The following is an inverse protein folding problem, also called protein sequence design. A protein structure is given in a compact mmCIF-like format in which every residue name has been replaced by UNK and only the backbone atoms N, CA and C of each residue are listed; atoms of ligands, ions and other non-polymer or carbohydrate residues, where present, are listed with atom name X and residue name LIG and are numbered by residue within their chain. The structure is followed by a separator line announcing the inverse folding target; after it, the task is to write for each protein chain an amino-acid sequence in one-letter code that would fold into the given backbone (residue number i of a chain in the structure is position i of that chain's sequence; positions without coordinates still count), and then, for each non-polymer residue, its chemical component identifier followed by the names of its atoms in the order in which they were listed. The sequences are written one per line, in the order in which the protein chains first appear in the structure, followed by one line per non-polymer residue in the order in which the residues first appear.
data_IF_420444314006
#
_entry.id   IF_420444314006
#
_cell.length_a   1.000
_cell.length_b   1.000
_cell.length_c   1.000
_cell.angle_alpha   90.00
_cell.angle_beta   90.00
_cell.angle_gamma   90.00
#
_symmetry.space_group_name_H-M   'P 1'
#
loop_
_entity.id
_entity.type
_entity.pdbx_description
1 polymer ?
#
# COMPACT_ATOMS: atom_id res chain seq x y z
N UNK A 1 -1.40 10.85 -5.31
CA UNK A 1 -2.55 10.27 -5.96
C UNK A 1 -3.72 10.69 -6.53
N UNK A 2 -3.99 11.82 -5.96
CA UNK A 2 -5.59 12.74 -6.32
C UNK A 2 -6.71 12.18 -5.32
N UNK A 3 -6.43 11.59 -4.28
CA UNK A 3 -7.54 10.91 -3.37
C UNK A 3 -7.27 11.47 -2.19
N UNK A 4 -6.96 12.66 -1.95
CA UNK A 4 -6.47 13.67 -0.21
C UNK A 4 -8.00 13.86 0.51
N UNK A 5 -7.90 13.66 1.54
CA UNK A 5 -9.62 14.33 2.28
C UNK A 5 -9.34 15.86 2.75
N UNK A 6 -10.21 16.67 2.70
CA UNK A 6 -10.29 17.69 3.05
C UNK A 6 -9.82 17.92 4.68
N UNK A 7 -8.86 18.67 5.10
CA UNK A 7 -8.96 19.35 6.56
C UNK A 7 -8.03 17.87 7.40
N UNK A 8 -7.88 17.08 6.83
CA UNK A 8 -7.38 15.87 7.35
C UNK A 8 -6.14 14.93 6.46
N UNK A 9 -5.17 15.49 5.34
CA UNK A 9 -4.27 14.81 4.76
C UNK A 9 -3.21 14.46 5.49
N UNK A 10 -2.39 13.60 4.73
CA UNK A 10 -1.29 13.05 5.10
C UNK A 10 -0.38 13.21 3.88
N UNK A 11 0.83 13.98 3.50
CA UNK A 11 1.47 13.93 2.44
C UNK A 11 2.77 13.23 2.59
N UNK A 12 3.00 11.74 1.32
CA UNK A 12 4.41 11.34 1.82
C UNK A 12 5.08 12.14 0.85
N UNK A 13 6.48 12.55 1.17
CA UNK A 13 7.35 13.15 0.32
C UNK A 13 8.92 12.17 0.20
N UNK A 14 8.80 11.60 -1.20
CA UNK A 14 9.65 10.47 -1.11
C UNK A 14 10.49 11.17 -1.68
N UNK A 15 12.21 11.58 -1.00
CA UNK A 15 13.38 12.01 -1.42
C UNK A 15 14.44 10.60 -1.93
N UNK A 16 14.49 11.09 -3.74
CA UNK A 16 15.38 10.18 -4.36
C UNK A 16 16.71 10.69 -4.18
N UNK A 17 17.70 9.83 -3.56
CA UNK A 17 18.75 10.18 -3.92
C UNK A 17 20.19 9.74 -4.63
N UNK A 18 21.05 10.65 -5.34
CA UNK A 18 21.57 10.01 -6.43
C UNK A 18 22.82 9.61 -5.92
N UNK A 19 23.18 9.29 -4.41
CA UNK A 19 24.35 8.78 -4.26
C UNK A 19 23.79 7.63 -3.47
N UNK A 20 21.99 7.23 -3.49
CA UNK A 20 21.97 5.81 -3.21
C UNK A 20 22.43 4.94 -4.70
N UNK A 21 22.94 3.83 -4.56
CA UNK A 21 23.33 2.94 -5.97
C UNK A 21 22.35 1.58 -6.03
N UNK A 22 21.94 1.18 -4.53
CA UNK A 22 21.05 0.04 -4.52
C UNK A 22 20.06 -0.22 -3.47
N UNK A 23 19.23 -0.86 -2.97
CA UNK A 23 18.60 -1.22 -2.29
C UNK A 23 19.24 -1.56 -0.70
N UNK A 24 20.03 -2.15 -0.45
CA UNK A 24 20.60 -2.52 0.54
C UNK A 24 21.61 -0.78 0.63
N UNK A 25 22.48 -0.53 -0.23
CA UNK A 25 22.58 0.78 0.14
C UNK A 25 21.47 1.95 0.98
N UNK A 26 20.50 1.64 0.69
CA UNK A 26 19.07 2.49 0.86
C UNK A 26 18.72 2.31 2.80
N UNK A 27 19.01 0.49 3.05
CA UNK A 27 18.28 0.09 4.05
C UNK A 27 19.46 0.50 5.54
N UNK A 28 20.93 0.34 4.96
CA UNK A 28 21.95 0.43 5.76
C UNK A 28 22.48 1.80 6.17
N UNK A 29 22.30 3.08 5.08
CA UNK A 29 22.73 4.15 5.15
C UNK A 29 21.42 5.37 5.56
N UNK A 30 20.07 4.81 5.83
CA UNK A 30 18.91 5.22 6.05
C UNK A 30 18.81 6.36 7.24
N UNK A 31 19.72 5.91 8.17
CA UNK A 31 20.11 7.09 9.39
C UNK A 31 20.91 8.38 9.11
N UNK A 32 21.80 8.02 8.15
CA UNK A 32 23.06 8.68 8.14
C UNK A 32 22.15 9.99 7.11
N UNK A 33 21.37 9.58 6.20
CA UNK A 33 20.61 10.51 5.23
C UNK A 33 19.24 11.42 6.24
N UNK A 34 18.87 10.42 6.92
CA UNK A 34 17.39 10.71 7.79
C UNK A 34 18.03 11.96 8.77
N UNK A 35 18.89 11.62 9.24
CA UNK A 35 19.52 12.61 10.05
C UNK A 35 20.23 14.27 9.40
N UNK A 36 20.77 14.30 8.44
CA UNK A 36 20.75 15.27 7.74
C UNK A 36 20.00 15.94 7.17
N UNK A 37 18.70 15.22 6.59
CA UNK A 37 17.65 16.11 6.08
C UNK A 37 16.96 16.31 7.61
N UNK A 38 17.06 16.21 8.14
CA UNK A 38 16.23 16.46 9.68
C UNK A 38 16.74 17.66 10.12
N UNK A 39 18.58 18.04 9.96
CA UNK A 39 19.32 18.85 10.60
C UNK A 39 18.92 20.56 9.42
N UNK A 40 18.58 19.74 8.32
CA UNK A 40 18.14 20.90 7.42
C UNK A 40 16.96 21.43 7.54
N UNK A 41 16.32 20.05 7.99
CA UNK A 41 14.36 20.73 8.10
C UNK A 41 14.51 22.10 9.15
N UNK A 42 14.96 21.38 10.54
CA UNK A 42 15.71 22.24 11.49
C UNK A 42 16.20 23.43 10.94
N UNK A 43 16.89 23.80 10.68
CA UNK A 43 17.58 25.01 9.89
C UNK A 43 16.31 25.97 9.09
N UNK A 44 15.77 24.93 8.13
CA UNK A 44 14.46 25.75 7.60
C UNK A 44 13.73 26.44 8.37
N UNK A 45 13.48 25.64 9.39
CA UNK A 45 12.38 25.95 10.70
C UNK A 45 12.79 27.17 11.16
N UNK A 46 14.03 27.27 11.50
CA UNK A 46 15.30 28.80 12.24
C UNK A 46 14.59 29.60 11.66
N UNK A 47 15.03 29.47 10.26
CA UNK A 47 14.48 31.04 8.79
C UNK A 47 13.37 31.30 9.07
N UNK A 48 12.61 30.74 9.50
CA UNK A 48 10.83 31.00 9.40
C UNK A 48 10.50 31.52 8.07
N UNK A 49 11.20 30.79 7.11
CA UNK A 49 10.76 31.09 5.42
C UNK A 49 9.17 30.65 5.27
N UNK A 50 8.61 30.07 5.96
CA UNK A 50 7.18 29.25 5.72
C UNK A 50 6.26 30.50 6.23
N UNK A 51 4.78 31.21 5.53
CA UNK A 51 3.69 31.74 6.14
C UNK A 51 3.06 30.91 7.22
N UNK A 52 3.20 29.31 7.00
CA UNK A 52 2.54 28.60 7.93
C UNK A 52 3.71 27.92 9.42
N UNK A 53 3.05 27.62 10.26
CA UNK A 53 3.49 26.84 11.11
C UNK A 53 4.26 25.87 10.92
N UNK A 54 5.51 25.75 10.54
CA UNK A 54 6.49 24.71 10.57
C UNK A 54 7.43 24.03 11.93
N UNK A 55 6.96 22.33 11.64
CA UNK A 55 7.17 21.68 13.25
C UNK A 55 7.53 20.92 12.75
N UNK A 56 9.48 20.29 12.90
CA UNK A 56 10.02 19.29 12.16
C UNK A 56 9.64 18.30 13.84
N UNK A 57 8.70 17.26 13.58
CA UNK A 57 8.74 16.41 14.87
C UNK A 57 9.59 15.55 15.19
N UNK A 58 10.17 15.82 16.37
CA UNK A 58 12.00 15.21 17.35
C UNK A 58 11.26 14.25 18.07
N UNK A 59 11.65 13.29 18.11
CA UNK A 59 11.41 11.62 19.14
C UNK A 59 12.18 11.47 19.54
N UNK A 60 12.83 11.34 20.77
CA UNK A 60 14.07 10.74 21.64
C UNK A 60 13.88 9.37 21.20
N UNK A 61 13.54 8.97 20.68
CA UNK A 61 13.32 7.24 20.40
C UNK A 61 14.04 7.25 19.09
N UNK A 62 14.28 8.34 18.04
CA UNK A 62 15.66 8.65 16.92
C UNK A 62 16.78 8.11 17.02
N UNK A 63 17.31 7.88 18.47
CA UNK A 63 18.29 7.44 19.24
C UNK A 63 18.58 6.33 19.04
N UNK A 64 17.16 4.92 19.28
CA UNK A 64 17.70 4.27 19.32
C UNK A 64 16.78 3.12 18.55
N UNK A 65 16.23 3.88 17.12
CA UNK A 65 15.75 2.82 16.38
C UNK A 65 15.65 3.86 15.45
N UNK A 66 16.25 3.66 13.73
CA UNK A 66 16.37 4.33 12.53
C UNK A 66 14.81 4.26 11.90
N UNK A 67 13.77 5.71 12.26
CA UNK A 67 12.85 5.21 11.75
C UNK A 67 12.43 4.94 10.30
N UNK A 68 11.87 4.34 9.63
CA UNK A 68 11.55 4.90 8.11
C UNK A 68 11.25 5.93 7.30
N UNK A 69 10.61 6.82 7.91
CA UNK A 69 10.29 8.44 7.89
C UNK A 69 10.60 9.17 8.69
N UNK A 70 10.50 10.52 8.33
CA UNK A 70 11.01 11.93 9.33
C UNK A 70 9.43 12.54 8.61
N UNK A 71 8.67 12.89 10.21
CA UNK A 71 7.66 13.13 10.08
C UNK A 71 7.75 14.71 10.05
N UNK A 72 6.98 16.04 9.67
CA UNK A 72 7.15 17.05 10.28
C UNK A 72 5.60 18.10 9.90
N UNK A 73 5.26 18.58 10.48
CA UNK A 73 3.81 19.24 10.44
C UNK A 73 4.04 20.53 9.57
N UNK A 74 2.93 20.90 8.72
CA UNK A 74 3.06 22.65 8.40
C UNK A 74 1.26 22.69 9.01
N UNK A 75 0.98 23.64 9.38
CA UNK A 75 0.11 24.02 9.77
C UNK A 75 -0.51 25.61 9.97
N UNK A 76 -1.48 26.06 9.58
CA UNK A 76 -2.01 27.38 9.64
C UNK A 76 -3.40 27.45 10.60
N UNK A 77 -2.86 28.12 11.83
CA UNK A 77 -4.24 28.20 13.00
C UNK A 77 -4.99 29.18 12.14
N UNK A 78 -4.71 29.84 11.40
CA UNK A 78 -6.15 30.42 11.20
C UNK A 78 -7.50 30.03 10.14
N UNK A 79 -6.52 29.39 9.52
CA UNK A 79 -7.73 28.25 8.39
C UNK A 79 -7.94 26.85 9.08
N UNK A 80 -7.46 26.78 10.29
CA UNK A 80 -7.89 25.23 11.22
C UNK A 80 -7.02 24.43 10.16
N UNK A 81 -6.33 24.21 9.44
CA UNK A 81 -5.79 23.54 8.66
C UNK A 81 -4.27 22.75 8.99
N UNK A 82 -4.17 21.79 9.33
CA UNK A 82 -2.79 21.01 9.49
C UNK A 82 -2.48 20.02 8.16
N UNK A 83 -1.22 19.95 7.68
CA UNK A 83 -0.83 18.84 6.94
C UNK A 83 0.21 17.64 7.28
N UNK A 84 0.38 16.98 7.93
CA UNK A 84 1.55 16.20 8.34
C UNK A 84 2.29 15.17 6.96
N UNK A 85 3.37 15.94 7.00
CA UNK A 85 4.10 15.22 6.22
C UNK A 85 5.26 13.94 6.20
N UNK A 86 5.36 13.21 5.73
CA UNK A 86 6.16 11.73 5.71
C UNK A 86 7.08 12.22 4.98
N UNK A 87 8.49 12.34 5.32
CA UNK A 87 10.07 12.18 4.29
C UNK A 87 10.42 10.75 4.26
N UNK A 88 10.41 10.12 3.10
CA UNK A 88 10.76 9.03 2.97
C UNK A 88 11.60 9.22 2.11
N UNK A 89 12.97 8.41 2.65
CA UNK A 89 14.22 7.92 1.57
C UNK A 89 14.06 7.12 0.22
N UNK A 90 14.07 6.98 -0.89
CA UNK A 90 14.40 6.09 -1.86
C UNK A 90 15.76 5.84 -2.97
N UNK A 91 16.04 4.67 -3.31
CA UNK A 91 17.05 4.56 -4.53
C UNK A 91 16.18 4.16 -5.23
N UNK A 92 16.68 5.61 -6.23
CA UNK A 92 16.16 5.44 -7.48
C UNK A 92 16.29 4.46 -8.53
N UNK A 93 15.54 3.12 -7.87
CA UNK A 93 15.44 1.93 -8.66
C UNK A 93 15.21 1.87 -10.41
N UNK A 94 14.02 2.79 -10.21
CA UNK A 94 13.12 2.93 -11.82
C UNK A 94 14.25 3.87 -12.82
N UNK A 95 15.16 4.80 -12.19
CA UNK A 95 15.68 5.80 -12.98
C UNK A 95 14.82 6.57 -13.84
N UNK A 96 15.25 6.38 -15.14
CA UNK A 96 15.26 6.99 -16.51
C UNK A 96 13.55 6.20 -16.77
N UNK A 97 13.33 5.39 -16.84
CA UNK A 97 12.19 4.22 -17.16
C UNK A 97 10.72 5.33 -16.94
N UNK A 98 10.16 5.04 -18.47
CA UNK A 98 9.04 5.77 -18.24
C UNK A 98 7.72 5.19 -16.86
N UNK A 99 8.02 6.60 -16.34
CA UNK A 99 7.21 6.70 -15.24
C UNK A 99 5.47 6.14 -15.38
N UNK A 100 5.35 5.16 -16.72
CA UNK A 100 3.85 4.72 -17.29
C UNK A 100 4.35 3.58 -17.67
N UNK A 101 5.28 2.89 -17.93
CA UNK A 101 5.44 1.82 -18.44
C UNK A 101 6.00 0.29 -17.37
N UNK A 102 5.66 -0.52 -17.63
CA UNK A 102 5.82 -1.83 -16.59
C UNK A 102 7.80 -1.78 -17.12
N UNK A 103 8.84 -1.96 -15.71
CA UNK A 103 9.84 -1.90 -15.25
C UNK A 103 10.15 -3.16 -15.74
N UNK A 104 11.17 -3.65 -16.16
CA UNK A 104 12.40 -4.29 -16.83
C UNK A 104 12.18 -5.22 -15.84
N UNK A 105 11.77 -6.89 -15.60
CA UNK A 105 12.00 -7.72 -14.79
C UNK A 105 13.43 -7.88 -13.86
N UNK A 106 14.15 -7.43 -14.87
CA UNK A 106 15.47 -7.60 -13.47
C UNK A 106 16.01 -6.67 -12.41
N UNK A 107 15.05 -5.70 -12.53
CA UNK A 107 14.73 -4.28 -11.31
C UNK A 107 14.12 -5.70 -10.11
N UNK A 108 12.95 -6.11 -10.49
CA UNK A 108 12.42 -6.83 -9.35
C UNK A 108 12.85 -8.21 -8.87
N UNK A 109 14.04 -8.57 -10.11
CA UNK A 109 14.19 -9.40 -9.53
C UNK A 109 15.80 -9.03 -8.70
N UNK A 110 16.48 -8.01 -8.55
CA UNK A 110 17.02 -7.49 -7.64
C UNK A 110 16.65 -7.15 -6.24
N UNK A 111 14.94 -6.21 -6.60
CA UNK A 111 14.43 -6.37 -5.25
C UNK A 111 14.09 -7.94 -4.77
N UNK A 112 13.36 -8.72 -5.41
CA UNK A 112 13.14 -9.73 -4.70
C UNK A 112 14.11 -10.52 -3.80
N UNK A 113 15.50 -10.45 -4.51
CA UNK A 113 17.06 -11.11 -3.91
C UNK A 113 16.91 -9.91 -2.78
N UNK A 114 17.29 -9.06 -2.74
CA UNK A 114 17.38 -8.31 -1.49
C UNK A 114 16.92 -8.06 -0.23
N UNK A 115 15.12 -8.29 -0.90
CA UNK A 115 14.20 -8.58 0.54
C UNK A 115 14.19 -9.78 0.88
N UNK A 116 14.39 -10.76 0.08
CA UNK A 116 14.72 -12.38 0.65
C UNK A 116 15.63 -12.18 1.72
N UNK A 117 17.42 -11.73 1.39
CA UNK A 117 18.42 -12.24 2.05
C UNK A 117 18.27 -10.60 3.28
N UNK A 118 17.65 -9.71 3.23
CA UNK A 118 17.06 -9.07 4.23
C UNK A 118 15.77 -9.55 5.16
N UNK A 119 15.51 -10.84 4.77
CA UNK A 119 13.48 -11.24 5.17
C UNK A 119 13.06 -9.98 5.48
N UNK A 120 12.98 -9.00 4.71
CA UNK A 120 11.93 -7.73 4.98
C UNK A 120 11.57 -7.93 3.59
N UNK A 121 10.84 -7.99 3.53
CA UNK A 121 9.48 -8.18 2.27
C UNK A 121 8.56 -6.37 2.59
N UNK A 122 8.28 -5.71 1.01
CA UNK A 122 7.75 -4.76 1.49
C UNK A 122 8.86 -3.02 1.58
N UNK A 123 9.87 -2.86 2.11
CA UNK A 123 10.67 -2.68 2.70
C UNK A 123 10.99 -1.27 1.72
N UNK A 124 11.55 -2.00 0.60
CA UNK A 124 12.02 -0.63 -0.71
C UNK A 124 10.55 -0.34 -1.16
N UNK A 125 9.39 -0.19 -0.71
CA UNK A 125 7.98 0.14 -1.85
C UNK A 125 8.07 1.60 -1.79
N UNK A 126 9.04 2.28 -0.97
CA UNK A 126 9.05 3.91 -1.85
C UNK A 126 10.28 4.08 -2.74
N UNK A 127 10.50 3.04 -3.26
CA UNK A 127 11.34 2.99 -4.85
C UNK A 127 10.27 3.07 -5.74
N UNK A 128 9.49 2.74 -5.60
CA UNK A 128 8.34 2.67 -6.30
C UNK A 128 7.06 3.24 -6.25
N UNK A 129 7.25 4.33 -5.26
CA UNK A 129 5.82 5.23 -5.57
C UNK A 129 5.59 5.78 -6.43
N UNK A 130 5.74 6.22 -7.04
CA UNK A 130 5.85 6.92 -9.40
C UNK A 130 4.87 6.25 -9.70
N UNK A 131 4.96 4.23 -9.54
CA UNK A 131 3.68 3.67 -10.13
C UNK A 131 2.99 3.22 -9.34
N UNK A 132 2.77 3.38 -7.57
CA UNK A 132 1.72 3.22 -6.94
C UNK A 132 1.18 4.53 -7.03
N UNK A 133 1.76 5.89 -7.39
CA UNK A 133 0.86 6.84 -7.47
C UNK A 133 0.19 6.99 -9.04
N UNK A 134 1.08 6.54 -9.66
CA UNK A 134 -0.14 6.13 -11.40
C UNK A 134 -0.56 5.42 -11.70
N UNK A 135 -0.95 4.26 -10.80
CA UNK A 135 -2.01 2.94 -10.25
C UNK A 135 -3.60 3.95 -9.91
N UNK A 136 -3.09 4.71 -8.92
CA UNK A 136 -3.99 5.66 -8.89
C UNK A 136 -4.48 6.77 -9.30
N UNK A 137 -3.48 7.31 -9.89
CA UNK A 137 -3.66 8.40 -10.40
C UNK A 137 -4.77 8.23 -11.72
N UNK A 138 -4.52 7.46 -12.42
CA UNK A 138 -4.95 7.17 -13.90
C UNK A 138 -6.63 6.84 -13.98
N UNK A 139 -7.00 6.42 -12.19
CA UNK A 139 -8.41 6.50 -12.25
C UNK A 139 -9.51 7.16 -12.21
N UNK A 140 -10.59 7.29 -13.15
CA UNK A 140 -11.65 7.55 -13.13
C UNK A 140 -12.37 8.81 -11.74
N UNK A 141 -13.00 9.79 -12.02
CA UNK A 141 -12.97 10.91 -11.28
C UNK A 141 -14.02 10.08 -9.92
N UNK A 142 -14.96 9.30 -9.96
CA UNK A 142 -15.63 8.72 -9.62
C UNK A 142 -15.32 7.51 -8.80
N UNK A 143 -14.70 6.33 -9.20
CA UNK A 143 -13.55 5.78 -8.45
C UNK A 143 -12.68 6.37 -7.89
N UNK A 144 -12.02 7.72 -7.37
CA UNK A 144 -11.54 8.65 -6.92
C UNK A 144 -12.14 9.25 -5.65
N UNK A 145 -13.47 9.74 -6.04
CA UNK A 145 -14.35 9.96 -5.01
C UNK A 145 -14.97 8.60 -4.14
N UNK A 146 -15.37 7.46 -4.38
CA UNK A 146 -15.09 6.45 -3.78
C UNK A 146 -14.03 6.06 -3.11
N UNK A 147 -12.73 6.28 -3.22
CA UNK A 147 -11.49 5.81 -2.62
C UNK A 147 -11.60 7.11 -1.39
N UNK A 148 -12.23 8.40 -1.75
CA UNK A 148 -12.16 9.45 -0.54
C UNK A 148 -12.98 8.64 0.48
N UNK A 149 -14.43 8.37 -0.01
CA UNK A 149 -15.27 7.68 0.78
C UNK A 149 -14.88 6.74 1.93
N UNK A 150 -14.32 5.84 1.19
CA UNK A 150 -13.51 4.37 1.85
C UNK A 150 -12.52 4.96 3.14
N UNK A 151 -11.89 5.73 2.44
CA UNK A 151 -10.50 6.70 3.49
C UNK A 151 -11.41 7.67 4.63
N UNK A 152 -12.64 8.18 4.31
CA UNK A 152 -12.79 8.90 5.51
C UNK A 152 -13.56 8.13 6.62
N UNK A 153 -14.25 7.20 5.41
CA UNK A 153 -14.78 6.01 6.46
C UNK A 153 -13.52 5.49 7.63
N UNK A 154 -12.73 4.86 7.21
CA UNK A 154 -11.22 4.41 7.68
C UNK A 154 -10.85 5.29 8.72
N UNK A 155 -10.71 7.00 8.53
CA UNK A 155 -10.64 7.76 9.47
C UNK A 155 -11.22 7.64 10.73
N UNK A 156 -12.71 7.54 10.56
CA UNK A 156 -13.51 7.48 11.46
C UNK A 156 -13.03 6.54 12.55
N UNK A 157 -13.45 4.77 11.38
CA UNK A 157 -12.73 3.55 12.44
C UNK A 157 -11.40 4.32 13.48
N UNK A 158 -10.36 4.80 12.90
CA UNK A 158 -9.18 5.27 13.38
C UNK A 158 -9.55 5.77 14.89
N UNK A 159 -10.11 6.61 14.52
CA UNK A 159 -10.20 7.23 15.82
C UNK A 159 -11.27 6.68 16.51
N UNK A 160 -12.13 5.70 16.42
CA UNK A 160 -13.23 5.06 17.64
C UNK A 160 -12.33 3.98 17.82
N UNK A 161 -11.40 2.39 17.13
CA UNK A 161 -10.89 2.09 17.84
C UNK A 161 -9.50 2.19 17.92
N UNK A 162 -8.77 3.78 17.29
CA UNK A 162 -7.27 3.30 17.08
C UNK A 162 -6.55 1.83 16.68
N UNK A 163 -4.95 2.14 17.71
CA UNK A 163 -4.73 0.57 16.70
C UNK A 163 -4.91 -0.31 17.62
N UNK A 164 -4.64 -1.50 16.66
CA UNK A 164 -3.66 -1.93 15.35
C UNK A 164 -4.91 -1.75 14.80
N UNK A 165 -4.83 -1.05 13.07
CA UNK A 165 -5.77 -1.19 11.97
C UNK A 165 -4.84 -1.44 10.66
N UNK A 166 -5.32 -2.46 9.51
CA UNK A 166 -4.89 -2.63 8.33
C UNK A 166 -4.18 -1.11 7.41
N UNK A 167 -3.07 -1.25 7.01
CA UNK A 167 -2.89 0.17 6.52
C UNK A 167 -4.12 0.08 5.18
N UNK A 168 -4.14 2.34 5.89
CA UNK A 168 -4.99 2.87 4.71
C UNK A 168 -4.92 2.77 2.71
N UNK A 169 -3.33 2.31 2.90
CA UNK A 169 -3.45 1.96 1.36
C UNK A 169 -4.11 0.85 0.95
N UNK A 170 -4.09 -0.76 1.85
CA UNK A 170 -4.80 -1.56 1.44
C UNK A 170 -6.10 -1.25 1.08
N UNK A 171 -7.07 -0.72 2.05
CA UNK A 171 -8.36 -0.15 1.37
C UNK A 171 -8.22 0.77 0.48
N UNK A 172 -7.49 1.38 0.07
CA UNK A 172 -7.17 1.98 -1.48
C UNK A 172 -7.51 1.23 -2.70
N UNK A 173 -6.37 0.00 -2.33
CA UNK A 173 -6.37 -0.89 -3.58
C UNK A 173 -7.37 -2.31 -3.46
N UNK A 174 -7.78 -2.32 -2.18
CA UNK A 174 -9.05 -3.03 -2.23
C UNK A 174 -10.38 -2.54 -2.81
N UNK A 175 -10.73 -0.95 -2.83
CA UNK A 175 -11.52 -0.47 -3.57
C UNK A 175 -11.48 0.10 -5.34
N UNK A 176 -10.62 -0.02 -5.75
CA UNK A 176 -9.82 -0.31 -6.72
C UNK A 176 -10.39 -1.58 -7.25
N UNK A 177 -10.17 -3.40 -6.46
CA UNK A 177 -10.38 -4.42 -7.17
C UNK A 177 -11.55 -4.47 -7.05
N UNK A 178 -12.68 -3.73 -6.34
CA UNK A 178 -14.04 -3.89 -6.25
C UNK A 178 -14.69 -3.67 -7.02
N UNK A 179 -14.37 -2.68 -8.08
CA UNK A 179 -15.10 -1.89 -8.91
C UNK A 179 -13.94 -2.48 -10.35
N UNK A 180 -13.21 -2.64 -10.58
CA UNK A 180 -12.40 -3.49 -11.41
C UNK A 180 -13.17 -4.83 -11.66
N UNK A 181 -13.62 -5.36 -10.49
CA UNK A 181 -14.45 -6.77 -10.78
C UNK A 181 -15.63 -6.66 -10.91
N UNK A 182 -16.29 -5.71 -10.02
CA UNK A 182 -17.60 -5.54 -9.98
C UNK A 182 -18.57 -4.77 -10.44
N UNK A 183 -17.89 -3.51 -11.52
CA UNK A 183 -18.60 -2.92 -12.15
C UNK A 183 -17.45 -2.26 -13.32
N UNK A 184 -16.50 -2.05 -13.75
CA UNK A 184 -15.99 -1.10 -14.16
C UNK A 184 -15.98 -0.34 -15.00
N UNK A 185 -17.80 0.48 -14.85
CA UNK A 185 -17.64 1.66 -15.44
C UNK A 185 -17.44 2.99 -14.83
N UNK A 186 -17.43 3.89 -15.57
CA UNK A 186 -16.44 5.66 -14.87
C UNK A 186 -18.07 6.10 -14.13
N UNK A 187 -19.55 5.82 -14.50
CA UNK A 187 -20.34 6.13 -13.70
C UNK A 187 -20.76 4.74 -13.15
N UNK A 188 -21.30 4.90 -11.69
CA UNK A 188 -21.79 3.93 -10.80
C UNK A 188 -22.30 4.86 -9.32
N UNK A 189 -23.05 3.95 -8.71
CA UNK A 189 -23.70 4.04 -7.46
C UNK A 189 -22.93 4.04 -6.25
N UNK A 190 -22.76 5.29 -5.94
CA UNK A 190 -21.40 5.07 -4.82
C UNK A 190 -21.60 4.43 -4.20
N UNK A 191 -23.14 4.10 -3.34
CA UNK A 191 -23.80 3.51 -2.06
C UNK A 191 -22.95 1.73 -2.40
N UNK A 192 -23.55 1.36 -3.76
CA UNK A 192 -23.34 -0.20 -3.80
C UNK A 192 -21.44 -0.23 -3.84
N UNK A 193 -20.78 0.52 -4.24
CA UNK A 193 -19.49 0.63 -4.59
C UNK A 193 -18.86 0.35 -2.93
N UNK A 194 -19.17 1.74 -2.31
CA UNK A 194 -18.95 1.54 -0.75
C UNK A 194 -19.20 0.01 -0.21
N UNK A 195 -20.87 -0.17 0.03
CA UNK A 195 -21.17 -1.75 0.51
C UNK A 195 -20.59 -2.63 -0.11
N UNK A 196 -19.91 -2.78 -0.98
CA UNK A 196 -19.38 -4.11 -1.76
C UNK A 196 -17.53 -4.24 -1.24
N UNK A 197 -17.04 -2.69 -0.83
CA UNK A 197 -15.90 -2.22 -0.27
C UNK A 197 -16.08 -3.28 1.32
N UNK A 198 -17.29 -2.90 1.54
CA UNK A 198 -17.35 -2.90 2.97
C UNK A 198 -17.37 -4.69 3.60
N UNK A 199 -18.44 -5.47 2.38
CA UNK A 199 -18.32 -6.46 2.30
C UNK A 199 -17.32 -7.37 2.18
N UNK A 200 -16.21 -6.83 1.26
CA UNK A 200 -14.78 -7.97 1.12
C UNK A 200 -13.91 -7.66 2.05
N UNK A 201 -14.38 -6.50 2.95
CA UNK A 201 -13.58 -6.26 4.78
C UNK A 201 -14.07 -7.15 5.09
N UNK A 202 -15.59 -7.88 5.39
CA UNK A 202 -15.51 -8.55 6.25
C UNK A 202 -15.09 -9.71 5.63
N UNK A 203 -14.92 -10.60 4.44
CA UNK A 203 -14.38 -11.29 3.75
C UNK A 203 -12.91 -11.15 3.51
N UNK A 204 -12.35 -11.04 4.80
CA UNK A 204 -10.81 -10.52 4.64
C UNK A 204 -9.56 -11.81 4.73
N UNK A 205 -10.71 -12.95 5.38
CA UNK A 205 -9.89 -14.19 5.52
C UNK A 205 -9.97 -14.97 4.27
N UNK A 206 -10.32 -14.92 2.86
CA UNK A 206 -10.85 -15.18 1.51
C UNK A 206 -10.12 -14.00 1.01
N UNK A 207 -9.61 -12.90 1.05
CA UNK A 207 -9.01 -12.22 0.22
C UNK A 207 -7.76 -12.70 -0.52
N UNK A 208 -7.96 -12.79 -2.09
CA UNK A 208 -6.14 -13.25 -2.63
C UNK A 208 -6.44 -12.24 -3.95
N UNK A 209 -6.01 -10.93 -3.81
CA UNK A 209 -5.59 -10.07 -4.72
C UNK A 209 -4.65 -9.31 -4.95
N UNK A 210 -4.04 -9.19 -6.27
CA UNK A 210 -2.81 -8.99 -6.94
C UNK A 210 -3.40 -8.30 -8.23
N UNK A 211 -2.26 -7.70 -8.69
CA UNK A 211 -2.17 -7.14 -10.60
C UNK A 211 -0.76 -7.70 -11.14
N UNK A 212 -0.85 -7.92 -12.52
CA UNK A 212 -0.16 -7.71 -13.33
C UNK A 212 0.49 -7.06 -14.19
N UNK A 213 0.55 -5.77 -13.51
CA UNK A 213 0.20 -4.17 -14.53
C UNK A 213 1.98 -3.67 -14.55
N UNK A 214 2.17 -4.10 -13.22
CA UNK A 214 4.05 -3.43 -13.45
C UNK A 214 5.15 -4.75 -12.79
N UNK A 215 4.68 -6.13 -12.81
CA UNK A 215 5.47 -7.16 -12.63
C UNK A 215 4.08 -7.75 -13.84
N UNK A 216 4.70 -9.46 -13.95
CA UNK A 216 3.67 -10.30 -14.10
C UNK A 216 4.68 -12.18 -14.18
N UNK A 217 3.84 -13.00 -14.59
CA UNK A 217 4.53 -13.98 -14.13
C UNK A 217 5.78 -14.67 -15.26
N UNK A 218 5.82 -13.99 -16.34
CA UNK A 218 6.62 -14.39 -17.43
C UNK A 218 8.24 -14.89 -17.41
N UNK A 219 8.90 -14.04 -16.60
CA UNK A 219 9.83 -14.03 -15.65
C UNK A 219 9.89 -15.51 -14.98
N UNK A 220 10.88 -16.38 -14.87
CA UNK A 220 10.81 -17.69 -14.22
C UNK A 220 10.36 -17.21 -12.35
N UNK A 221 12.15 -16.50 -12.04
CA UNK A 221 12.52 -16.29 -11.43
C UNK A 221 11.16 -15.38 -10.31
N UNK A 222 10.85 -14.25 -10.80
CA UNK A 222 9.53 -13.55 -10.26
C UNK A 222 8.52 -14.37 -10.48
N UNK A 223 7.93 -15.21 -11.07
CA UNK A 223 6.94 -16.12 -11.22
C UNK A 223 6.83 -17.18 -9.96
N UNK A 224 7.77 -17.70 -9.80
CA UNK A 224 8.18 -18.49 -8.63
C UNK A 224 8.05 -17.56 -7.29
N UNK A 225 8.40 -16.85 -6.93
CA UNK A 225 7.97 -15.96 -6.01
C UNK A 225 6.76 -15.37 -5.90
N UNK A 226 6.40 -14.59 -6.75
CA UNK A 226 4.43 -14.49 -6.83
C UNK A 226 3.82 -15.92 -6.25
N UNK A 227 3.88 -16.61 -6.78
CA UNK A 227 3.01 -17.47 -6.50
C UNK A 227 3.26 -18.50 -5.01
N UNK A 228 4.90 -17.83 -4.46
CA UNK A 228 5.07 -17.89 -2.98
C UNK A 228 4.13 -16.85 -2.31
N UNK A 229 4.28 -15.55 -2.24
CA UNK A 229 3.58 -14.42 -1.79
C UNK A 229 2.02 -14.99 -1.72
N UNK A 230 1.31 -15.01 -3.04
CA UNK A 230 -0.43 -16.07 -3.19
C UNK A 230 -0.77 -16.45 -2.56
N UNK A 231 0.21 -17.88 -2.04
CA UNK A 231 0.07 -18.83 -0.85
C UNK A 231 -0.05 -18.66 0.45
N UNK A 232 0.52 -16.94 0.51
CA UNK A 232 -0.08 -17.09 2.06
C UNK A 232 -1.03 -16.39 2.30
N UNK A 233 -1.11 -17.07 3.87
CA UNK A 233 -1.99 -16.89 4.69
C UNK A 233 -2.56 -15.32 4.34
N UNK A 234 -3.89 -15.66 4.22
CA UNK A 234 -5.05 -14.52 3.65
C UNK A 234 -5.27 -13.55 4.71
N UNK A 235 -5.60 -12.03 5.12
CA UNK A 235 -5.43 -11.47 3.57
C UNK A 235 -4.14 -11.41 2.87
N UNK A 236 -4.40 -11.55 1.51
CA UNK A 236 -3.36 -11.47 0.24
C UNK A 236 -3.79 -10.02 -0.53
N UNK A 237 -3.09 -8.87 -0.07
CA UNK A 237 -3.47 -8.19 -1.50
C UNK A 237 -1.67 -7.29 -2.04
N UNK A 238 -1.29 -7.70 -2.68
CA UNK A 238 0.13 -7.32 -3.03
C UNK A 238 0.03 -5.91 -3.59
N UNK A 239 0.80 -5.49 -3.18
CA UNK A 239 1.40 -4.22 -3.83
C UNK A 239 1.59 -3.96 -5.55
N UNK A 240 0.45 -3.28 -6.17
CA UNK A 240 0.74 -3.48 -7.55
C UNK A 240 2.10 -2.96 -7.98
N UNK A 241 3.04 -2.10 -7.47
CA UNK A 241 3.79 -1.44 -8.11
C UNK A 241 5.28 -2.26 -7.13
N UNK A 242 5.25 -3.46 -6.26
CA UNK A 242 5.94 -3.57 -5.53
C UNK A 242 5.62 -5.75 -5.38
N UNK A 243 6.52 -6.32 -6.08
CA UNK A 243 5.91 -7.82 -6.08
C UNK A 243 6.09 -8.26 -4.38
N UNK A 244 6.80 -7.68 -3.91
CA UNK A 244 7.32 -8.37 -2.17
C UNK A 244 6.33 -7.81 -1.30
N UNK A 245 5.56 -6.57 -1.71
CA UNK A 245 5.15 -6.28 -0.22
C UNK A 245 3.35 -6.77 -0.28
N UNK A 246 2.79 -7.39 0.52
CA UNK A 246 1.61 -7.63 0.94
C UNK A 246 1.69 -6.44 1.34
N UNK A 247 0.76 -5.61 1.08
CA UNK A 247 0.36 -4.48 1.78
C UNK A 247 -1.22 -5.03 2.79
N UNK A 248 -1.54 -6.44 2.88
CA UNK A 248 -2.43 -6.69 4.32
C UNK A 248 -1.26 -7.24 5.06
N UNK A 249 -0.61 -8.05 4.91
CA UNK A 249 -0.03 -8.75 5.99
C UNK A 249 0.66 -8.39 7.54
N UNK A 250 0.22 -7.42 7.96
CA UNK A 250 0.55 -6.61 9.03
C UNK A 250 -0.40 -7.18 10.57
N UNK A 251 -1.23 -7.35 10.25
CA UNK A 251 -2.18 -7.56 11.24
C UNK A 251 -3.89 -8.21 11.19
N UNK A 252 -4.03 -8.98 11.04
CA UNK A 252 -5.10 -10.20 11.02
C UNK A 252 -6.14 -9.88 12.44
N UNK A 253 -5.73 -9.13 13.55
CA UNK A 253 -6.48 -8.53 14.49
C UNK A 253 -7.16 -7.38 14.24
N UNK A 254 -6.54 -6.24 13.29
CA UNK A 254 -7.00 -5.12 12.80
C UNK A 254 -7.66 -4.96 11.84
N UNK A 255 -7.57 -6.32 11.10
CA UNK A 255 -8.58 -6.74 9.96
C UNK A 255 -9.88 -6.99 10.70
N UNK A 256 -9.87 -8.14 11.54
CA UNK A 256 -10.75 -8.49 12.62
C UNK A 256 -11.89 -7.37 12.80
N UNK A 257 -11.00 -6.54 13.70
CA UNK A 257 -11.65 -4.88 14.34
C UNK A 257 -12.37 -4.49 13.17
N UNK A 258 -11.40 -3.85 11.89
CA UNK A 258 -12.15 -3.11 11.16
C UNK A 258 -13.71 -4.37 10.45
N UNK A 259 -13.54 -5.10 10.26
CA UNK A 259 -14.84 -6.24 10.05
C UNK A 259 -16.06 -6.16 10.83
N UNK A 260 -15.74 -6.16 12.18
CA UNK A 260 -16.80 -5.76 12.97
C UNK A 260 -17.53 -4.19 12.69
N UNK A 261 -16.36 -3.33 12.14
CA UNK A 261 -17.04 -1.91 11.97
C UNK A 261 -17.48 -1.96 10.41
N UNK A 262 -17.22 -2.28 9.25
CA UNK A 262 -17.99 -2.92 8.36
C UNK A 262 -19.23 -3.50 8.74
N UNK A 263 -19.47 -4.65 9.54
CA UNK A 263 -20.71 -5.09 9.64
C UNK A 263 -21.85 -3.98 10.65
N UNK A 264 -21.15 -2.88 11.56
CA UNK A 264 -21.73 -2.20 12.39
C UNK A 264 -22.05 -0.93 11.20
N UNK A 265 -21.20 -0.87 10.36
CA UNK A 265 -21.40 0.32 9.46
C UNK A 265 -22.86 -0.08 8.60
N UNK A 266 -22.73 -1.31 7.73
CA UNK A 266 -23.99 -1.63 6.77
C UNK A 266 -25.36 -1.60 7.32
N UNK A 267 -25.75 -1.06 8.61
CA UNK A 267 -26.93 -0.44 9.23
C UNK A 267 -27.53 0.75 9.06
N UNK A 268 -26.60 1.47 8.40
CA UNK A 268 -26.42 3.04 8.47
C UNK A 268 -27.52 2.94 7.07
N UNK A 269 -27.90 4.56 7.61
CA UNK A 269 -28.66 5.03 6.33
C UNK A 269 -28.54 5.18 5.00
N UNK A 270 -27.00 5.27 4.54
CA UNK A 270 -25.87 5.28 3.45
C UNK A 270 -26.43 3.58 2.97
N UNK A 271 -26.53 2.49 3.41
CA UNK A 271 -27.19 1.30 2.84
C UNK A 271 -28.67 1.58 2.82
N UNK A 272 -29.33 2.07 2.75
CA UNK A 272 -31.01 2.19 2.62
C UNK A 272 -31.32 2.77 1.07
N UNK A 273 -32.30 2.42 0.99
CA UNK A 273 -32.71 2.90 -0.55
C UNK A 273 -33.72 3.83 0.23
N UNK A 274 -34.80 4.64 -0.46
CA UNK A 274 -35.83 5.88 0.10
C UNK A 274 -36.61 4.89 0.56
N UNK A 275 -37.19 3.66 0.00
CA UNK A 275 -38.33 2.66 0.57
C UNK A 275 -37.51 1.71 1.73
N UNK A 276 -36.26 1.91 2.16
CA UNK A 276 -35.78 0.84 3.21
C UNK A 276 -35.61 0.20 2.89
N UNK A 277 -35.48 -0.71 1.55
CA UNK A 277 -34.88 -1.65 1.06
C UNK A 277 -33.28 -1.49 0.87
N UNK A 278 -32.86 -2.44 1.54
CA UNK A 278 -30.84 -2.46 1.34
C UNK A 278 -30.42 -2.14 -0.11
N UNK A 279 -29.69 -1.14 -0.16
CA UNK A 279 -29.02 -0.84 -1.36
C UNK A 279 -27.88 -2.19 -2.08
N UNK A 280 -28.17 -1.94 -3.55
CA UNK A 280 -27.14 -3.11 -3.94
C UNK A 280 -26.16 -3.70 -3.52
N UNK A 281 -24.94 -4.38 -4.05
CA UNK A 281 -24.00 -4.60 -4.09
C UNK A 281 -23.19 -5.33 -5.66
N UNK A 282 -21.72 -5.08 -5.56
CA UNK A 282 -21.03 -6.00 -6.91
C UNK A 282 -20.65 -6.92 -6.78
N UNK A 283 -21.25 -8.06 -7.64
CA UNK A 283 -20.90 -9.44 -7.48
C UNK A 283 -18.99 -9.30 -7.59
N UNK A 284 -18.48 -9.47 -6.60
CA UNK A 284 -16.85 -8.87 -6.72
C UNK A 284 -16.18 -11.02 -6.35
N UNK A 285 -15.00 -11.53 -7.00
CA UNK A 285 -15.15 -12.59 -6.63
C UNK A 285 -13.94 -12.07 -5.64
N UNK A 286 -14.19 -12.87 -3.97
CA UNK A 286 -12.71 -12.69 -3.17
C UNK A 286 -11.49 -13.65 -3.26
N UNK A 287 -11.32 -14.13 -4.74
CA UNK A 287 -10.15 -14.56 -5.31
C UNK A 287 -10.24 -14.24 -6.52
N UNK A 288 -8.70 -13.71 -7.45
CA UNK A 288 -8.75 -14.04 -8.41
C UNK A 288 -8.51 -15.82 -8.65
N UNK A 289 -9.59 -15.74 -9.67
CA UNK A 289 -9.73 -17.89 -9.87
C UNK A 289 -8.28 -18.21 -11.18
N UNK A 290 -7.68 -17.14 -11.34
CA UNK A 290 -6.32 -17.43 -12.37
C UNK A 290 -5.25 -17.43 -11.55
N UNK A 291 -4.75 -18.35 -10.91
CA UNK A 291 -3.44 -18.42 -11.05
C UNK A 291 -3.45 -19.09 -12.23
N UNK A 292 -2.18 -18.77 -13.25
CA UNK A 292 -1.99 -19.96 -14.14
C UNK A 292 -1.63 -21.12 -13.58
N UNK A 293 -2.03 -22.10 -14.17
CA UNK A 293 -2.06 -23.62 -13.93
C UNK A 293 -0.49 -23.52 -14.45
N UNK A 294 -0.15 -24.05 -13.05
CA UNK A 294 1.12 -24.61 -13.27
C UNK A 294 0.94 -26.40 -13.29
N UNK A 295 1.97 -27.43 -13.69
CA UNK A 295 1.73 -28.64 -13.37
C UNK A 295 2.66 -28.76 -11.76
N UNK A 296 2.28 -29.99 -10.68
CA UNK A 296 3.25 -30.26 -9.53
C UNK A 296 4.08 -29.53 -9.62
N UNK A 297 5.21 -29.07 -8.84
CA UNK A 297 6.96 -29.43 -8.94
C UNK A 297 7.48 -30.87 -9.24
N UNK A 298 8.00 -30.70 -10.18
CA UNK A 298 8.68 -32.44 -10.05
C UNK A 298 9.36 -32.51 -9.14
N UNK A 299 9.23 -32.77 -7.97
CA UNK A 299 10.05 -33.97 -6.87
C UNK A 299 11.96 -33.99 -7.72
N UNK A 300 12.97 -33.76 -7.10
CA UNK A 300 14.18 -33.65 -7.46
C UNK A 300 14.74 -35.96 -7.59
N UNK A 301 14.30 -36.07 -8.66
CA UNK A 301 14.85 -37.34 -8.76
C UNK A 301 16.33 -37.35 -9.17
N UNK A 302 16.70 -37.41 -7.99
CA UNK A 302 18.17 -37.46 -7.61
C UNK A 302 18.64 -38.09 -6.50
N UNK A 303 17.93 -39.17 -5.71
CA UNK A 303 18.54 -40.21 -4.84
C UNK A 303 19.37 -41.76 -5.82
N UNK A 304 20.26 -41.42 -6.11
CA UNK A 304 21.21 -42.60 -6.82
C UNK A 304 21.55 -43.19 -5.41
N UNK A 305 21.15 -44.16 -4.55
CA UNK A 305 21.40 -45.25 -3.75
C UNK A 305 22.24 -46.36 -4.54
N UNK A 306 23.83 -45.84 -4.44
CA UNK A 306 24.63 -46.84 -4.83
C UNK A 306 24.72 -47.91 -3.47
N UNK A 307 24.67 -48.96 -4.00
CA UNK A 307 24.99 -50.29 -3.44
C UNK A 307 26.39 -50.69 -3.05
N UNK A 308 26.66 -51.38 -1.74
CA UNK A 308 27.91 -51.97 -0.95
C UNK A 308 27.65 -52.00 0.41
N UNK A 309 27.70 -53.17 0.90
CA UNK A 309 28.11 -54.30 0.96
C UNK A 309 27.04 -55.33 1.97
#
# INVERSE_FOLDING_TARGET
KGTALRGRSDADLVVFLNNLTSFDEQFNRRAEFLEEIKKQLEACQREQQFRVTFKVQSSWWFWWFTPRALSFTLSDPYLQQEVEFDVLLAYDALGHSSKYSKPEPHIYARLIHECTNLKREGEFSTCFTELQRSFLKQRPPKLKSLIRLVKHWYQLCKEKLGNPLPPQYALELLTVHAWERGCGETYFNTAEGFKTVLQLVMEYQKLCVYWTVYYDFNDQFISDYLYRQLQKTRPVILDPADPTGNVASEDLDGWQRLAGEAEAWLQYPCFKNWDGSPVGFWNVPVRNILLPNFPPPLLPHNLCILTKK
#
